data_IF_794597940639
#
_entry.id   IF_794597940639
#
_cell.length_a   1.000
_cell.length_b   1.000
_cell.length_c   1.000
_cell.angle_alpha   90.00
_cell.angle_beta   90.00
_cell.angle_gamma   90.00
#
_symmetry.space_group_name_H-M   'P 1'
#
loop_
_entity.id
_entity.type
_entity.pdbx_description
1 polymer ?
#
# COMPACT_ATOMS: atom_id res chain seq x y z
N UNK A 1 -87.36 42.51 11.47
CA UNK A 1 -86.26 43.27 11.19
C UNK A 1 -85.00 42.58 10.75
N UNK A 2 -85.08 42.22 9.71
CA UNK A 2 -83.48 41.01 8.88
C UNK A 2 -82.18 42.43 9.01
N UNK A 3 -81.47 41.90 9.90
CA UNK A 3 -80.04 42.54 9.44
C UNK A 3 -78.95 41.67 9.42
N UNK A 4 -78.13 41.98 8.22
CA UNK A 4 -77.18 41.35 7.25
C UNK A 4 -76.13 41.37 8.08
N UNK A 5 -75.33 40.83 8.50
CA UNK A 5 -73.93 41.18 8.93
C UNK A 5 -73.06 40.05 7.82
N UNK A 6 -72.51 40.95 7.05
CA UNK A 6 -71.14 39.94 6.33
C UNK A 6 -69.62 39.82 7.10
N UNK A 7 -69.32 39.24 7.47
CA UNK A 7 -68.08 38.61 7.83
C UNK A 7 -67.55 37.90 7.03
N UNK A 8 -66.51 38.54 6.45
CA UNK A 8 -65.11 38.13 5.35
C UNK A 8 -64.42 37.10 5.94
N UNK A 9 -64.57 36.14 4.96
CA UNK A 9 -63.26 34.84 4.99
C UNK A 9 -61.89 35.09 4.53
N UNK A 10 -61.02 35.61 5.88
CA UNK A 10 -59.15 35.16 5.72
C UNK A 10 -58.98 34.57 5.24
N UNK A 11 -58.42 33.94 3.94
CA UNK A 11 -58.06 33.22 3.42
C UNK A 11 -56.75 32.74 4.46
N UNK A 12 -56.15 31.37 4.59
CA UNK A 12 -55.21 30.69 5.46
C UNK A 12 -54.14 30.97 4.08
N UNK A 13 -53.05 31.26 4.39
CA UNK A 13 -51.57 30.58 3.40
C UNK A 13 -50.57 30.29 4.87
N UNK A 14 -51.04 28.81 4.92
CA UNK A 14 -49.70 28.53 5.90
C UNK A 14 -48.73 28.36 4.61
N UNK A 15 -47.14 28.56 5.14
CA UNK A 15 -45.93 28.37 4.48
C UNK A 15 -45.83 26.68 5.19
N UNK A 16 -46.27 26.02 3.81
CA UNK A 16 -45.70 24.51 4.25
C UNK A 16 -43.94 24.17 3.92
N UNK A 17 -43.35 24.25 5.00
CA UNK A 17 -41.85 24.28 5.16
C UNK A 17 -41.58 22.75 4.63
N UNK A 18 -41.03 22.34 3.55
CA UNK A 18 -40.71 21.00 3.44
C UNK A 18 -39.43 20.40 4.57
N UNK A 19 -40.04 20.19 5.51
CA UNK A 19 -39.37 19.32 6.50
C UNK A 19 -38.77 18.45 5.57
N UNK A 20 -37.17 18.62 5.33
CA UNK A 20 -36.73 17.44 5.26
C UNK A 20 -36.96 16.19 5.67
N UNK A 21 -37.74 15.45 5.47
CA UNK A 21 -37.92 13.89 6.49
C UNK A 21 -36.26 13.42 5.80
N UNK A 22 -35.07 13.46 6.65
CA UNK A 22 -34.32 12.39 7.33
C UNK A 22 -35.12 11.23 6.93
N UNK A 23 -34.00 10.50 6.22
CA UNK A 23 -34.13 8.96 5.45
C UNK A 23 -34.75 8.40 6.66
N UNK A 24 -35.76 7.24 6.58
CA UNK A 24 -35.39 6.53 8.03
C UNK A 24 -34.26 5.41 8.15
N UNK A 25 -33.33 5.37 8.83
CA UNK A 25 -32.00 4.52 9.58
C UNK A 25 -32.43 3.34 8.77
N UNK A 26 -31.53 3.25 7.80
CA UNK A 26 -31.18 1.72 7.28
C UNK A 26 -31.33 0.66 7.91
N UNK A 27 -31.80 -0.65 8.12
CA UNK A 27 -32.54 -1.41 8.62
C UNK A 27 -30.58 -2.33 8.88
N UNK A 28 -29.76 -1.80 9.41
CA UNK A 28 -28.81 -2.35 9.60
C UNK A 28 -28.73 -3.73 9.78
N UNK A 29 -28.23 -4.93 9.50
CA UNK A 29 -28.30 -6.49 9.64
C UNK A 29 -26.83 -6.35 10.81
N UNK A 30 -27.71 -6.88 11.86
CA UNK A 30 -26.93 -6.92 13.46
C UNK A 30 -26.01 -7.72 12.84
N UNK A 31 -24.74 -7.08 13.79
CA UNK A 31 -23.25 -7.35 13.20
C UNK A 31 -22.94 -8.86 13.79
N UNK A 32 -22.18 -9.52 12.40
CA UNK A 32 -21.95 -10.62 12.94
C UNK A 32 -20.96 -10.87 14.49
N UNK A 33 -20.99 -11.42 15.73
CA UNK A 33 -20.66 -11.56 16.79
C UNK A 33 -20.33 -12.85 17.43
N UNK A 34 -19.19 -13.52 17.74
CA UNK A 34 -18.65 -14.78 18.24
C UNK A 34 -17.97 -14.07 19.94
N UNK A 35 -18.30 -15.19 20.76
CA UNK A 35 -17.90 -14.71 21.99
C UNK A 35 -17.03 -15.85 22.74
N UNK A 36 -16.19 -15.88 23.52
CA UNK A 36 -15.84 -17.86 24.18
C UNK A 36 -14.58 -17.21 25.74
N UNK A 37 -14.43 -17.81 25.88
CA UNK A 37 -13.56 -18.33 26.31
C UNK A 37 -12.17 -18.98 26.12
N UNK A 38 -10.99 -19.03 26.41
CA UNK A 38 -9.72 -20.01 26.45
C UNK A 38 -9.35 -20.33 27.91
N UNK A 39 -8.96 -21.45 27.92
CA UNK A 39 -8.07 -21.65 29.68
C UNK A 39 -6.49 -21.21 29.01
N UNK A 40 -6.00 -21.58 28.29
CA UNK A 40 -4.58 -21.36 28.04
C UNK A 40 -4.49 -20.06 27.52
N UNK A 41 -3.99 -19.20 28.67
CA UNK A 41 -3.30 -17.87 28.36
C UNK A 41 -2.14 -17.48 27.10
N UNK A 42 -1.40 -18.63 26.55
CA UNK A 42 -0.53 -18.42 26.08
C UNK A 42 -1.01 -17.96 24.40
N UNK A 43 -2.35 -18.73 24.33
CA UNK A 43 -2.89 -18.30 22.91
C UNK A 43 -3.32 -16.62 22.83
N UNK A 44 -3.96 -15.89 24.54
CA UNK A 44 -3.79 -14.49 24.25
C UNK A 44 -2.49 -13.68 23.41
N UNK A 45 -1.32 -14.24 23.46
CA UNK A 45 -0.46 -13.30 23.54
C UNK A 45 0.06 -13.45 22.18
N UNK A 46 0.05 -15.10 21.71
CA UNK A 46 0.11 -15.59 20.24
C UNK A 46 -0.42 -14.65 19.00
N UNK A 47 -1.73 -14.56 19.56
CA UNK A 47 -3.12 -14.43 18.68
C UNK A 47 -3.47 -13.30 18.36
N UNK A 48 -3.47 -12.45 20.11
CA UNK A 48 -4.32 -11.50 19.48
C UNK A 48 -3.29 -10.54 18.77
N UNK A 49 -4.45 -10.05 17.72
CA UNK A 49 -3.41 -9.17 16.83
C UNK A 49 -3.17 -7.78 17.49
N UNK A 50 -1.83 -7.12 17.55
CA UNK A 50 -0.91 -5.76 17.98
C UNK A 50 -2.24 -4.50 17.58
N UNK A 51 -3.07 -5.11 16.62
CA UNK A 51 -3.75 -3.81 16.18
C UNK A 51 -5.35 -3.69 17.06
N UNK A 52 -5.45 -4.51 17.06
CA UNK A 52 -7.07 -5.03 18.03
C UNK A 52 -7.74 -5.33 16.88
N UNK A 53 -7.72 -5.50 15.71
CA UNK A 53 -8.75 -6.28 14.45
C UNK A 53 -7.94 -6.31 13.77
N UNK A 54 -8.90 -7.64 13.27
CA UNK A 54 -8.11 -8.20 11.41
C UNK A 54 -8.65 -7.83 10.32
N UNK A 55 -7.63 -7.21 9.69
CA UNK A 55 -8.54 -7.10 7.62
C UNK A 55 -7.74 -7.73 6.88
N UNK A 56 -7.55 -9.12 6.88
CA UNK A 56 -7.14 -9.96 6.11
C UNK A 56 -7.86 -11.25 7.04
N UNK A 57 -7.97 -12.15 5.60
CA UNK A 57 -8.11 -13.35 5.54
C UNK A 57 -7.32 -14.71 6.35
N UNK A 58 -5.96 -14.20 6.39
CA UNK A 58 -4.93 -15.53 6.86
C UNK A 58 -4.91 -15.07 8.11
N UNK A 59 -4.33 -14.21 9.04
CA UNK A 59 -5.05 -13.59 10.34
C UNK A 59 -5.69 -14.18 10.94
N UNK A 60 -7.39 -13.67 10.24
CA UNK A 60 -8.37 -14.25 10.66
C UNK A 60 -8.33 -16.10 10.92
N UNK A 61 -7.92 -16.65 9.70
CA UNK A 61 -8.21 -18.13 9.79
C UNK A 61 -7.11 -18.59 11.11
N UNK A 62 -5.93 -18.01 11.08
CA UNK A 62 -4.97 -18.27 12.36
C UNK A 62 -5.46 -18.14 13.79
N UNK A 63 -5.91 -17.18 13.63
CA UNK A 63 -6.65 -16.53 14.99
C UNK A 63 -7.88 -17.52 15.20
N UNK A 64 -8.81 -17.58 14.40
CA UNK A 64 -10.03 -18.76 14.52
C UNK A 64 -9.62 -19.82 14.91
N UNK A 65 -9.13 -20.91 14.27
CA UNK A 65 -8.46 -22.08 14.49
C UNK A 65 -7.69 -21.71 15.49
N UNK A 66 -6.99 -20.67 16.25
CA UNK A 66 -6.15 -21.11 17.51
C UNK A 66 -7.19 -21.11 18.80
N UNK A 67 -8.34 -20.29 18.77
CA UNK A 67 -9.16 -19.71 19.34
C UNK A 67 -10.70 -20.75 19.58
N UNK A 68 -11.02 -21.41 18.42
CA UNK A 68 -12.33 -22.02 18.09
C UNK A 68 -11.71 -23.46 17.27
N UNK A 69 -10.60 -24.43 18.39
CA UNK A 69 -10.37 -25.56 17.24
C UNK A 69 -11.53 -26.00 17.33
N UNK A 70 -12.08 -26.83 15.98
CA UNK A 70 -13.42 -27.97 15.56
C UNK A 70 -14.11 -27.26 15.13
N UNK A 71 -14.36 -25.73 15.04
CA UNK A 71 -15.71 -25.01 13.99
C UNK A 71 -14.86 -24.35 12.96
N UNK A 72 -15.84 -24.55 12.14
CA UNK A 72 -15.69 -23.84 10.78
C UNK A 72 -15.57 -22.88 11.05
N UNK A 73 -14.80 -22.56 10.02
CA UNK A 73 -13.83 -21.35 10.16
C UNK A 73 -14.69 -20.02 8.62
N UNK A 74 -15.65 -19.21 9.33
CA UNK A 74 -16.82 -18.06 8.61
C UNK A 74 -15.90 -17.68 8.06
N UNK A 75 -16.27 -16.99 6.45
CA UNK A 75 -16.49 -16.85 5.87
C UNK A 75 -16.31 -15.13 5.72
N UNK A 76 -15.52 -14.21 5.91
CA UNK A 76 -15.64 -13.22 5.64
C UNK A 76 -15.08 -12.46 4.42
N UNK A 77 -15.51 -11.23 4.28
CA UNK A 77 -15.31 -10.29 2.96
C UNK A 77 -14.38 -9.19 3.25
N UNK A 78 -13.02 -9.53 3.57
CA UNK A 78 -12.29 -8.64 3.91
C UNK A 78 -11.95 -6.76 3.20
N UNK A 79 -12.49 -7.19 1.92
CA UNK A 79 -12.42 -6.10 1.16
C UNK A 79 -13.96 -5.12 2.12
N UNK A 80 -14.89 -5.58 2.30
CA UNK A 80 -15.77 -4.64 3.07
C UNK A 80 -15.73 -4.71 4.60
N UNK A 81 -15.41 -5.63 4.89
CA UNK A 81 -15.26 -5.84 6.46
C UNK A 81 -13.71 -5.78 7.15
N UNK A 82 -14.55 -5.49 8.59
CA UNK A 82 -12.66 -5.67 9.91
C UNK A 82 -13.61 -6.83 10.37
N UNK A 83 -12.71 -6.85 11.48
CA UNK A 83 -13.10 -8.48 12.59
C UNK A 83 -12.47 -7.44 13.97
N UNK A 84 -13.31 -6.94 14.82
CA UNK A 84 -12.91 -6.23 15.90
C UNK A 84 -12.29 -6.92 16.83
N UNK A 85 -11.29 -7.47 17.57
CA UNK A 85 -10.85 -8.33 18.98
C UNK A 85 -10.67 -7.43 20.39
N UNK A 86 -11.64 -8.06 20.63
CA UNK A 86 -11.71 -7.62 21.96
C UNK A 86 -11.59 -8.56 22.83
N UNK A 87 -10.59 -8.32 24.65
CA UNK A 87 -10.40 -9.85 25.01
C UNK A 87 -10.45 -8.86 26.58
N UNK A 88 -10.07 -10.10 27.23
CA UNK A 88 -10.18 -10.11 28.62
C UNK A 88 -9.16 -10.70 29.66
N UNK A 89 -8.59 -10.25 30.75
CA UNK A 89 -8.22 -11.72 31.10
C UNK A 89 -8.91 -12.58 32.06
N UNK A 90 -8.75 -13.27 32.33
CA UNK A 90 -9.25 -14.63 33.54
C UNK A 90 -10.26 -15.06 32.45
N UNK A 91 -11.39 -16.36 33.12
CA UNK A 91 -12.27 -16.62 33.10
C UNK A 91 -13.60 -15.86 32.37
N UNK A 92 -13.21 -14.98 31.97
CA UNK A 92 -14.82 -13.57 32.13
C UNK A 92 -15.55 -13.38 30.76
N UNK A 93 -16.68 -13.23 30.76
CA UNK A 93 -17.24 -13.12 29.32
C UNK A 93 -16.39 -11.33 28.97
N UNK A 94 -15.80 -11.20 27.90
CA UNK A 94 -15.61 -10.49 26.99
C UNK A 94 -17.12 -9.68 26.27
N UNK A 95 -17.37 -8.49 26.00
CA UNK A 95 -18.01 -7.90 25.40
C UNK A 95 -17.33 -6.67 25.08
N UNK A 96 -17.67 -6.06 23.93
CA UNK A 96 -17.30 -5.00 23.40
C UNK A 96 -18.56 -3.85 22.81
N UNK A 97 -18.70 -2.05 22.73
CA UNK A 97 -18.80 -1.49 21.82
C UNK A 97 -18.12 -0.67 21.09
N UNK A 98 -18.29 -0.77 19.89
CA UNK A 98 -17.74 -0.18 18.67
C UNK A 98 -18.25 1.55 18.92
N UNK A 99 -17.93 2.67 18.26
CA UNK A 99 -18.37 3.72 18.39
C UNK A 99 -16.90 4.14 17.36
N UNK A 100 -17.63 4.62 16.16
CA UNK A 100 -16.90 5.75 14.84
C UNK A 100 -17.92 6.70 14.86
N UNK A 101 -16.39 7.73 14.60
CA UNK A 101 -16.32 8.87 14.85
C UNK A 101 -16.66 9.73 13.11
N UNK A 102 -17.00 10.71 12.73
CA UNK A 102 -17.28 11.46 11.70
C UNK A 102 -15.87 11.19 10.44
N UNK A 103 -15.11 11.56 11.50
CA UNK A 103 -13.52 11.86 10.38
C UNK A 103 -12.96 10.09 10.05
N UNK A 104 -13.76 8.89 10.68
CA UNK A 104 -13.57 7.82 10.27
C UNK A 104 -12.65 7.20 11.54
N UNK A 105 -12.98 7.26 12.90
CA UNK A 105 -12.10 6.80 13.82
C UNK A 105 -13.25 5.77 14.45
N UNK A 106 -12.86 4.25 14.43
CA UNK A 106 -13.45 3.58 15.15
C UNK A 106 -12.70 2.90 16.53
N UNK A 107 -13.48 3.73 17.67
CA UNK A 107 -13.00 3.52 18.69
C UNK A 107 -14.28 2.40 20.18
N UNK A 108 -13.61 1.57 20.21
CA UNK A 108 -13.90 0.19 20.74
C UNK A 108 -13.70 0.51 22.44
N UNK A 109 -14.51 0.07 23.42
CA UNK A 109 -13.82 -0.45 24.64
C UNK A 109 -14.37 -1.57 25.28
N UNK A 110 -13.63 -2.09 25.75
CA UNK A 110 -14.21 -4.03 26.29
C UNK A 110 -14.90 -3.63 27.42
N UNK A 111 -15.64 -4.58 27.82
CA UNK A 111 -16.44 -4.69 28.98
C UNK A 111 -16.48 -5.65 29.44
N UNK A 112 -16.54 -6.84 30.75
CA UNK A 112 -15.98 -7.85 31.17
C UNK A 112 -16.29 -7.86 32.59
N UNK A 113 -16.79 -9.41 33.11
CA UNK A 113 -16.86 -9.68 34.66
C UNK A 113 -15.79 -9.96 35.14
N UNK A 114 -16.23 -9.98 36.47
CA UNK A 114 -14.08 -9.51 37.43
C UNK A 114 -14.00 -11.06 37.74
N UNK A 115 -14.37 -12.32 37.32
CA UNK A 115 -13.11 -13.57 38.11
C UNK A 115 -12.08 -13.49 37.49
N UNK A 116 -11.61 -13.43 38.75
CA UNK A 116 -9.94 -14.21 39.24
C UNK A 116 -9.58 -15.69 38.46
N UNK A 117 -8.79 -15.98 38.04
CA UNK A 117 -8.21 -17.48 37.59
C UNK A 117 -7.61 -16.97 36.21
N UNK A 118 -7.08 -18.42 35.54
CA UNK A 118 -6.45 -18.56 34.84
C UNK A 118 -6.87 -17.98 33.24
N UNK A 119 -6.68 -18.45 32.06
CA UNK A 119 -7.34 -18.09 30.92
C UNK A 119 -7.69 -16.61 30.21
N UNK A 120 -8.49 -16.60 29.42
CA UNK A 120 -9.26 -15.36 28.86
C UNK A 120 -10.32 -15.52 28.08
N UNK A 121 -11.06 -14.29 28.54
CA UNK A 121 -12.64 -14.10 27.89
C UNK A 121 -12.44 -13.25 26.26
N UNK A 122 -13.06 -13.66 25.33
CA UNK A 122 -12.50 -12.82 24.04
C UNK A 122 -14.19 -12.47 23.30
N UNK A 123 -14.32 -11.64 22.47
CA UNK A 123 -15.33 -11.16 21.66
C UNK A 123 -14.71 -10.45 20.34
N UNK A 124 -15.17 -11.87 18.91
CA UNK A 124 -14.73 -10.91 17.89
C UNK A 124 -16.07 -10.49 17.40
N UNK A 125 -16.19 -8.82 16.71
CA UNK A 125 -16.99 -8.75 15.95
C UNK A 125 -16.97 -7.96 14.47
N UNK A 126 -17.65 -8.43 13.68
CA UNK A 126 -17.43 -8.14 11.98
C UNK A 126 -18.36 -6.67 12.17
N UNK A 127 -17.20 -5.91 11.62
CA UNK A 127 -17.82 -3.92 11.12
C UNK A 127 -17.62 -4.07 9.87
N UNK A 128 -18.49 -3.27 8.95
CA UNK A 128 -18.27 -2.40 8.19
C UNK A 128 -17.03 -1.94 8.26
N UNK A 129 -16.42 -2.39 6.79
CA UNK A 129 -14.91 -1.36 7.12
C UNK A 129 -14.80 0.06 6.25
N UNK A 130 -16.55 0.55 5.53
CA UNK A 130 -16.57 1.41 4.50
C UNK A 130 -16.00 2.84 5.91
N UNK A 131 -15.41 3.82 5.13
CA UNK A 131 -15.84 5.22 5.70
C UNK A 131 -14.60 5.06 7.08
N UNK A 132 -14.09 3.57 7.90
CA UNK A 132 -13.29 3.43 8.93
C UNK A 132 -11.65 3.77 8.53
N UNK A 133 -11.21 4.81 8.88
CA UNK A 133 -9.77 4.83 8.62
C UNK A 133 -8.58 4.43 9.60
N UNK A 134 -9.15 4.61 11.09
CA UNK A 134 -8.53 3.76 12.15
C UNK A 134 -9.35 2.87 12.87
N UNK A 135 -8.75 2.20 14.34
CA UNK A 135 -9.56 1.37 14.96
C UNK A 135 -8.32 1.46 16.19
N UNK A 136 -9.44 2.03 17.31
CA UNK A 136 -8.18 2.89 18.42
C UNK A 136 -6.90 3.53 18.52
N UNK A 137 -6.78 3.92 17.12
CA UNK A 137 -5.90 4.56 16.82
C UNK A 137 -4.98 3.79 16.19
N UNK A 138 -5.34 2.72 15.52
CA UNK A 138 -4.14 2.38 14.59
C UNK A 138 -4.88 2.14 13.15
N UNK A 139 -4.07 2.14 12.13
CA UNK A 139 -4.47 2.46 10.67
C UNK A 139 -4.73 1.61 10.48
N UNK A 140 -6.15 1.63 9.69
CA UNK A 140 -6.64 0.39 8.79
C UNK A 140 -6.13 0.36 7.32
N UNK A 141 -5.41 -0.85 6.64
CA UNK A 141 -4.80 -1.08 5.85
C UNK A 141 -5.85 -0.51 4.41
N UNK A 142 -4.72 0.12 3.47
CA UNK A 142 -5.96 -0.21 2.02
C UNK A 142 -6.41 -1.60 1.68
N UNK A 143 -7.58 -1.17 1.00
CA UNK A 143 -8.10 -2.79 0.33
C UNK A 143 -7.42 -2.85 -0.23
N UNK A 144 -6.24 -3.96 -0.43
CA UNK A 144 -5.62 -4.54 -1.39
C UNK A 144 -6.67 -5.42 -2.44
N UNK A 145 -6.90 -5.16 -3.49
CA UNK A 145 -8.31 -6.15 -4.21
C UNK A 145 -8.13 -7.58 -4.39
N UNK A 146 -7.00 -8.21 -3.80
CA UNK A 146 -6.40 -9.50 -3.39
C UNK A 146 -6.53 -10.05 -2.13
N UNK A 147 -7.53 -9.38 -1.55
CA UNK A 147 -7.87 -9.58 0.10
C UNK A 147 -9.22 -10.18 0.42
N UNK A 148 -9.80 -11.05 -0.07
CA UNK A 148 -11.37 -11.43 0.09
C UNK A 148 -11.01 -12.68 -0.46
N UNK A 149 -11.14 -13.58 0.92
CA UNK A 149 -11.28 -15.33 1.15
C UNK A 149 -12.68 -15.99 0.18
N UNK A 150 -12.34 -15.45 -0.95
CA UNK A 150 -12.82 -16.66 -1.79
C UNK A 150 -12.21 -18.45 -1.53
N UNK A 151 -12.71 -19.16 -1.16
CA UNK A 151 -12.24 -20.57 -0.85
C UNK A 151 -10.78 -21.14 -1.29
N UNK A 152 -9.61 -21.40 -0.81
CA UNK A 152 -8.43 -21.54 -1.63
C UNK A 152 -8.39 -22.93 -2.41
N UNK A 153 -9.39 -22.69 -3.28
CA UNK A 153 -9.05 -23.80 -4.33
C UNK A 153 -7.83 -23.64 -5.00
N UNK A 154 -7.10 -25.02 -4.82
CA UNK A 154 -6.08 -25.16 -5.50
C UNK A 154 -5.51 -24.37 -7.02
N UNK A 155 -4.53 -23.13 -6.59
CA UNK A 155 -4.72 -22.70 -7.94
C UNK A 155 -3.25 -22.34 -8.10
N UNK A 156 -3.03 -22.14 -9.54
CA UNK A 156 -1.36 -22.22 -9.46
C UNK A 156 -0.93 -20.43 -10.43
N UNK A 157 -0.33 -19.62 -9.65
CA UNK A 157 -0.01 -18.34 -10.01
C UNK A 157 1.22 -18.92 -10.90
N UNK A 158 0.86 -17.79 -12.33
CA UNK A 158 2.26 -17.97 -13.41
C UNK A 158 2.49 -16.54 -13.32
N UNK A 159 3.78 -16.60 -14.19
CA UNK A 159 4.48 -15.33 -14.56
C UNK A 159 4.85 -15.89 -15.40
N UNK A 160 4.48 -15.63 -17.01
CA UNK A 160 5.04 -15.65 -18.67
C UNK A 160 5.22 -14.33 -19.26
N UNK A 161 6.59 -14.60 -19.79
CA UNK A 161 7.29 -14.29 -20.36
C UNK A 161 7.27 -14.48 -22.09
N UNK A 162 6.87 -13.57 -22.34
CA UNK A 162 6.36 -14.63 -23.72
C UNK A 162 5.75 -13.80 -25.13
N UNK A 163 5.40 -14.08 -26.16
CA UNK A 163 5.17 -12.78 -27.36
C UNK A 163 2.99 -13.40 -27.57
N UNK A 164 2.71 -11.78 -27.11
CA UNK A 164 1.54 -12.05 -27.02
C UNK A 164 0.69 -11.97 -28.75
N UNK A 165 -0.59 -12.39 -28.48
CA UNK A 165 -0.84 -12.21 -29.72
C UNK A 165 -2.56 -12.24 -29.62
N UNK A 166 -3.42 -11.14 -30.17
CA UNK A 166 -4.67 -11.03 -30.03
C UNK A 166 -5.83 -10.65 -31.48
N UNK A 167 -7.11 -11.22 -31.46
CA UNK A 167 -7.74 -11.55 -32.83
C UNK A 167 -7.87 -12.32 -33.00
N UNK A 168 -7.65 -13.66 -32.49
CA UNK A 168 -7.74 -14.94 -32.74
C UNK A 168 -9.36 -15.79 -32.53
N UNK A 169 -9.58 -16.02 -33.81
CA UNK A 169 -10.90 -16.72 -33.75
C UNK A 169 -10.75 -17.76 -34.40
N UNK A 170 -11.54 -18.85 -33.20
CA UNK A 170 -11.65 -20.37 -33.41
C UNK A 170 -13.04 -20.69 -34.37
N UNK A 171 -12.73 -21.61 -34.92
CA UNK A 171 -13.89 -22.20 -35.44
C UNK A 171 -14.87 -22.83 -34.13
N UNK A 172 -15.70 -22.24 -34.26
CA UNK A 172 -16.94 -22.44 -32.92
C UNK A 172 -16.85 -21.63 -31.49
N UNK A 173 -15.63 -20.21 -31.99
CA UNK A 173 -16.04 -19.60 -30.87
C UNK A 173 -15.03 -19.84 -29.46
N UNK A 174 -14.71 -21.12 -28.99
CA UNK A 174 -13.95 -21.17 -28.06
C UNK A 174 -12.93 -21.15 -27.77
N UNK A 175 -12.23 -19.66 -28.20
CA UNK A 175 -11.31 -18.88 -27.53
C UNK A 175 -11.40 -17.81 -27.03
N UNK A 176 -10.28 -17.53 -26.12
CA UNK A 176 -10.28 -16.57 -25.28
C UNK A 176 -9.81 -15.08 -26.21
N UNK A 177 -9.81 -15.51 -27.29
CA UNK A 177 -8.97 -14.75 -28.71
C UNK A 177 -7.78 -13.93 -28.31
N UNK A 178 -6.89 -14.26 -27.29
CA UNK A 178 -5.86 -13.74 -26.74
C UNK A 178 -4.93 -14.87 -25.95
N UNK A 179 -3.76 -14.90 -26.50
CA UNK A 179 -2.61 -15.76 -26.17
C UNK A 179 -1.73 -15.23 -25.97
N UNK A 180 -1.00 -15.86 -25.10
CA UNK A 180 0.97 -15.98 -24.73
C UNK A 180 1.40 -17.00 -25.38
N UNK A 181 2.73 -16.48 -25.88
CA UNK A 181 3.56 -17.98 -26.41
C UNK A 181 4.56 -17.87 -25.71
N UNK A 182 5.33 -18.61 -25.10
CA UNK A 182 6.75 -18.70 -24.47
C UNK A 182 7.19 -20.19 -24.77
N UNK A 183 8.53 -20.08 -25.22
CA UNK A 183 9.51 -21.77 -25.20
C UNK A 183 8.58 -22.60 -26.33
N UNK A 184 8.19 -22.60 -27.18
CA UNK A 184 6.98 -23.37 -27.85
C UNK A 184 5.57 -23.82 -27.26
N UNK A 185 5.53 -23.23 -26.20
CA UNK A 185 4.04 -23.47 -25.63
C UNK A 185 3.50 -22.05 -25.50
N UNK A 186 1.94 -22.23 -25.77
CA UNK A 186 0.90 -21.33 -26.08
C UNK A 186 -0.10 -21.70 -24.58
N UNK A 187 -0.42 -20.42 -24.14
CA UNK A 187 -1.52 -20.61 -23.36
C UNK A 187 -2.45 -19.21 -23.75
N UNK A 188 -3.77 -19.70 -23.41
CA UNK A 188 -4.91 -18.13 -23.24
C UNK A 188 -4.84 -17.61 -22.31
N UNK A 189 -4.73 -16.39 -22.80
CA UNK A 189 -5.10 -15.18 -21.76
C UNK A 189 -6.94 -14.83 -21.24
N UNK A 190 -7.33 -15.14 -20.18
CA UNK A 190 -8.96 -14.71 -20.15
C UNK A 190 -8.52 -13.22 -19.33
N UNK A 191 -9.07 -12.02 -19.74
CA UNK A 191 -8.93 -10.75 -19.12
C UNK A 191 -10.54 -10.53 -18.30
N UNK A 192 -11.54 -11.50 -18.67
CA UNK A 192 -12.02 -11.25 -17.21
C UNK A 192 -13.22 -9.85 -18.22
N UNK A 193 -13.27 -9.30 -16.52
CA UNK A 193 -14.41 -8.12 -17.71
C UNK A 193 -13.14 -6.54 -17.35
N UNK A 194 -11.67 -6.75 -17.41
CA UNK A 194 -10.74 -5.77 -17.30
C UNK A 194 -10.54 -5.32 -19.17
N UNK A 195 -11.93 -4.73 -19.21
CA UNK A 195 -11.68 -3.67 -20.79
C UNK A 195 -9.98 -3.26 -21.06
N UNK A 196 -10.06 -2.14 -20.29
CA UNK A 196 -8.78 -1.72 -20.24
C UNK A 196 -7.68 -2.39 -20.37
N UNK A 197 -7.57 -3.69 -20.04
CA UNK A 197 -6.59 -4.69 -20.15
C UNK A 197 -6.29 -5.32 -21.39
N UNK A 198 -7.55 -5.39 -22.12
CA UNK A 198 -8.16 -5.83 -23.42
C UNK A 198 -7.50 -5.09 -24.47
N UNK A 199 -7.75 -3.55 -23.95
CA UNK A 199 -7.42 -2.56 -25.12
C UNK A 199 -5.69 -2.67 -24.89
N UNK A 200 -4.95 -2.82 -23.89
CA UNK A 200 -3.63 -2.72 -23.35
C UNK A 200 -3.24 -3.83 -23.92
N UNK A 201 -3.83 -5.39 -23.97
CA UNK A 201 -3.60 -6.50 -25.14
C UNK A 201 -3.37 -5.97 -26.30
N UNK A 202 -4.57 -5.27 -26.97
CA UNK A 202 -4.55 -4.90 -28.60
C UNK A 202 -3.08 -4.14 -29.14
N UNK A 203 -2.97 -3.07 -28.27
CA UNK A 203 -1.57 -2.16 -28.34
C UNK A 203 -0.78 -3.11 -28.22
N UNK A 204 -0.39 -4.06 -27.45
CA UNK A 204 1.08 -4.95 -26.93
C UNK A 204 0.81 -6.28 -28.61
N UNK A 205 -0.17 -6.06 -29.00
CA UNK A 205 0.14 -7.23 -30.26
C UNK A 205 1.12 -7.45 -31.08
N UNK A 206 1.75 -8.76 -30.82
CA UNK A 206 3.34 -9.01 -31.45
C UNK A 206 4.42 -8.77 -30.67
N UNK A 207 4.09 -8.27 -29.50
CA UNK A 207 5.25 -7.75 -28.54
C UNK A 207 5.35 -8.73 -27.28
N UNK A 208 7.04 -8.98 -27.30
CA UNK A 208 7.28 -9.79 -25.85
C UNK A 208 6.53 -9.18 -24.50
N UNK A 209 5.84 -9.84 -23.69
CA UNK A 209 5.20 -9.14 -22.75
C UNK A 209 5.41 -10.06 -21.13
N UNK A 210 5.16 -9.75 -20.62
CA UNK A 210 5.20 -10.21 -19.30
C UNK A 210 3.83 -10.44 -18.62
N UNK A 211 3.40 -11.64 -18.45
CA UNK A 211 1.85 -11.37 -17.84
C UNK A 211 1.64 -12.45 -16.68
N UNK A 212 1.20 -11.94 -15.84
CA UNK A 212 1.43 -12.47 -14.28
C UNK A 212 -0.81 -12.83 -14.21
N UNK A 213 -0.92 -14.03 -13.40
CA UNK A 213 -2.13 -14.33 -13.47
C UNK A 213 -2.42 -15.68 -13.07
N UNK A 214 -3.59 -16.28 -12.73
CA UNK A 214 -3.83 -18.00 -12.32
C UNK A 214 -3.70 -18.19 -13.50
N UNK A 215 -3.48 -19.94 -13.15
CA UNK A 215 -3.14 -20.76 -14.56
C UNK A 215 -4.35 -21.67 -14.18
N UNK A 216 -5.40 -22.07 -15.10
CA UNK A 216 -6.34 -23.03 -14.65
C UNK A 216 -6.32 -24.14 -15.78
N UNK A 217 -6.77 -25.20 -16.27
CA UNK A 217 -7.10 -26.00 -16.76
C UNK A 217 -8.10 -26.20 -17.83
N UNK A 218 -9.12 -26.13 -18.29
CA UNK A 218 -10.40 -26.67 -18.91
C UNK A 218 -10.33 -27.09 -20.31
N UNK A 219 -11.41 -28.15 -20.40
CA UNK A 219 -12.00 -29.19 -21.69
C UNK A 219 -12.23 -27.98 -22.31
N UNK A 220 -12.25 -28.38 -23.55
CA UNK A 220 -12.93 -28.12 -24.99
C UNK A 220 -12.97 -28.80 -25.78
N UNK A 221 -14.26 -28.53 -26.94
CA UNK A 221 -14.71 -29.61 -27.89
C UNK A 221 -13.88 -29.23 -28.68
N UNK A 222 -13.43 -28.60 -29.53
CA UNK A 222 -12.26 -28.50 -30.50
C UNK A 222 -10.64 -28.79 -30.01
N UNK A 223 -10.44 -28.23 -28.85
CA UNK A 223 -9.16 -28.92 -27.82
C UNK A 223 -9.42 -29.57 -27.15
N UNK A 224 -8.99 -30.64 -26.74
CA UNK A 224 -9.64 -31.42 -25.48
C UNK A 224 -9.06 -30.89 -23.80
N UNK A 225 -7.70 -29.85 -24.13
CA UNK A 225 -7.37 -29.58 -22.93
C UNK A 225 -6.78 -28.26 -23.47
N UNK A 226 -7.26 -27.28 -22.80
CA UNK A 226 -7.23 -26.17 -22.95
C UNK A 226 -5.99 -25.39 -21.44
N UNK A 227 -5.04 -24.42 -21.68
CA UNK A 227 -4.36 -24.00 -20.20
C UNK A 227 -4.94 -21.72 -21.03
N UNK A 228 -5.99 -22.05 -19.47
CA UNK A 228 -6.15 -20.65 -19.83
C UNK A 228 -5.68 -19.67 -17.94
N UNK A 229 -4.57 -18.64 -18.69
CA UNK A 229 -4.02 -17.94 -17.85
C UNK A 229 -5.46 -16.64 -17.62
N UNK A 230 -6.16 -16.37 -16.24
CA UNK A 230 -6.89 -15.59 -15.97
C UNK A 230 -5.79 -14.19 -15.26
N UNK A 231 -5.51 -13.75 -16.13
CA UNK A 231 -4.38 -12.05 -16.25
C UNK A 231 -4.76 -11.68 -15.00
N UNK A 232 -4.36 -11.47 -14.11
CA UNK A 232 -4.46 -10.06 -13.08
C UNK A 232 -3.15 -8.99 -13.37
N UNK A 233 -2.24 -9.41 -14.27
CA UNK A 233 -1.29 -8.22 -14.42
C UNK A 233 -0.48 -8.70 -16.47
N UNK A 234 -0.63 -7.25 -16.93
CA UNK A 234 0.07 -7.04 -18.49
C UNK A 234 0.93 -6.39 -18.02
N UNK A 235 2.39 -6.39 -19.21
CA UNK A 235 3.11 -5.06 -19.38
C UNK A 235 3.94 -5.44 -20.07
N UNK A 236 4.24 -4.73 -20.84
CA UNK A 236 5.47 -5.14 -21.70
C UNK A 236 6.95 -5.68 -21.48
N UNK A 237 7.59 -6.85 -21.78
CA UNK A 237 8.72 -6.87 -21.68
C UNK A 237 9.65 -6.13 -22.20
N UNK A 238 10.32 -5.91 -20.29
CA UNK A 238 11.27 -4.68 -20.22
C UNK A 238 10.37 -3.00 -19.93
N UNK A 239 9.46 -3.52 -19.82
CA UNK A 239 8.56 -2.20 -19.13
C UNK A 239 8.94 -2.54 -17.71
N UNK A 240 9.87 -2.52 -16.59
CA UNK A 240 9.53 -2.08 -15.21
C UNK A 240 8.76 -1.42 -14.30
N UNK A 241 8.09 -1.99 -13.14
CA UNK A 241 7.12 -1.13 -12.50
C UNK A 241 6.66 0.36 -12.51
N UNK A 242 6.29 0.95 -13.53
CA UNK A 242 6.61 2.34 -13.64
C UNK A 242 4.70 2.65 -12.56
N UNK A 243 4.45 2.19 -11.76
CA UNK A 243 3.26 2.60 -10.56
C UNK A 243 3.82 3.14 -9.62
N UNK A 244 3.92 4.79 -9.28
CA UNK A 244 4.27 5.34 -8.45
C UNK A 244 3.19 4.80 -6.93
N UNK A 245 3.56 3.53 -6.44
CA UNK A 245 3.31 3.27 -5.08
C UNK A 245 4.45 3.65 -4.19
N UNK A 246 4.07 4.66 -2.96
CA UNK A 246 4.77 5.29 -2.22
C UNK A 246 5.85 4.23 -1.39
N UNK A 247 6.80 4.42 -1.84
CA UNK A 247 7.48 3.58 -1.12
C UNK A 247 7.88 3.59 0.60
N UNK A 248 7.37 2.40 1.29
CA UNK A 248 6.85 2.32 2.82
C UNK A 248 7.65 1.67 3.49
N UNK A 249 8.42 1.95 4.83
CA UNK A 249 8.95 1.10 6.22
C UNK A 249 8.10 1.79 7.24
N UNK A 250 8.43 1.03 8.25
CA UNK A 250 7.88 1.06 9.46
C UNK A 250 7.89 2.73 10.05
N UNK A 251 9.00 3.48 9.60
CA UNK A 251 9.47 4.75 9.83
C UNK A 251 9.41 5.71 9.27
N UNK A 252 9.20 5.34 7.69
CA UNK A 252 10.11 6.67 6.39
C UNK A 252 8.83 6.45 5.37
N UNK A 253 7.90 6.97 4.96
CA UNK A 253 7.69 7.03 4.05
C UNK A 253 8.05 7.86 2.66
N UNK A 254 8.20 7.42 1.40
CA UNK A 254 8.80 8.23 0.66
C UNK A 254 7.50 8.63 -1.15
N UNK A 255 7.19 9.81 -1.36
CA UNK A 255 7.08 10.03 -2.25
C UNK A 255 7.31 10.57 -3.22
N UNK A 256 7.24 10.19 -4.77
CA UNK A 256 7.38 10.23 -5.86
C UNK A 256 7.00 10.90 -6.90
N UNK A 257 7.25 12.47 -7.40
CA UNK A 257 6.44 13.31 -8.34
C UNK A 257 6.73 12.63 -9.96
N UNK A 258 7.43 11.83 -10.26
CA UNK A 258 8.30 11.82 -11.78
C UNK A 258 8.12 10.43 -11.79
N UNK A 259 7.34 9.85 -12.78
CA UNK A 259 7.62 8.45 -13.75
C UNK A 259 8.93 7.98 -14.13
N UNK A 260 9.24 6.89 -14.10
CA UNK A 260 10.43 6.21 -14.34
C UNK A 260 11.55 6.32 -13.26
N UNK A 261 11.08 6.54 -12.04
CA UNK A 261 11.77 6.79 -10.77
C UNK A 261 11.39 5.46 -9.58
N UNK A 262 12.14 4.61 -9.18
CA UNK A 262 11.70 3.79 -7.74
C UNK A 262 12.53 3.94 -7.10
N UNK A 263 11.96 3.81 -6.36
CA UNK A 263 12.55 4.05 -4.59
C UNK A 263 12.38 2.47 -3.86
N UNK A 264 13.20 1.89 -3.17
CA UNK A 264 13.02 0.91 -2.05
C UNK A 264 13.90 1.56 -0.69
N UNK A 265 13.47 1.22 0.46
CA UNK A 265 13.66 0.92 1.60
C UNK A 265 14.80 0.01 2.01
N UNK A 266 15.90 -0.11 2.15
CA UNK A 266 16.30 -1.41 2.89
C UNK A 266 16.65 -1.06 4.36
N UNK A 267 17.65 -2.38 4.80
CA UNK A 267 18.20 -1.93 6.05
C UNK A 267 19.14 -2.74 5.91
N UNK A 268 20.83 -2.32 6.41
CA UNK A 268 21.82 -2.91 5.95
C UNK A 268 22.45 -2.63 7.27
N UNK A 269 22.48 -3.51 8.57
CA UNK A 269 23.09 -3.61 9.42
C UNK A 269 21.80 -2.67 10.48
N UNK A 270 22.60 -1.64 10.87
CA UNK A 270 22.05 -0.60 11.77
C UNK A 270 21.34 0.96 10.59
N UNK A 271 21.74 0.80 9.42
CA UNK A 271 21.66 2.10 8.62
C UNK A 271 20.07 1.90 7.76
N UNK A 272 19.37 2.75 7.69
CA UNK A 272 18.41 2.49 6.82
C UNK A 272 19.27 3.29 5.43
N UNK A 273 18.71 2.45 4.29
CA UNK A 273 18.94 2.86 3.02
C UNK A 273 18.02 3.34 2.04
N UNK A 274 17.78 3.95 1.56
CA UNK A 274 17.01 4.88 0.68
C UNK A 274 17.95 4.47 -1.04
N UNK A 275 16.94 3.64 -1.44
CA UNK A 275 18.00 2.77 -2.91
C UNK A 275 16.84 3.22 -4.15
N UNK A 276 17.24 4.19 -5.17
CA UNK A 276 16.74 5.47 -6.18
C UNK A 276 17.33 4.96 -7.44
N UNK A 277 16.31 4.68 -7.94
CA UNK A 277 16.86 3.92 -9.83
C UNK A 277 15.80 5.03 -10.73
N UNK A 278 16.69 6.06 -11.45
CA UNK A 278 15.93 6.85 -12.00
C UNK A 278 16.51 7.08 -13.46
N UNK A 279 15.21 6.86 -14.59
CA UNK A 279 15.60 6.04 -15.65
C UNK A 279 16.05 7.81 -16.50
N UNK A 280 15.43 8.99 -15.82
CA UNK A 280 15.98 9.88 -16.45
C UNK A 280 16.83 10.82 -16.20
N UNK A 281 17.44 10.32 -15.36
CA UNK A 281 18.89 11.06 -14.12
C UNK A 281 18.55 12.39 -13.65
N UNK A 282 17.19 12.93 -13.31
CA UNK A 282 16.71 13.44 -13.04
C UNK A 282 15.59 13.71 -11.90
N UNK A 283 15.29 13.82 -10.86
CA UNK A 283 13.98 13.43 -9.53
C UNK A 283 14.57 14.73 -8.64
N UNK A 284 13.35 14.33 -8.09
CA UNK A 284 12.35 14.95 -7.14
C UNK A 284 11.78 13.78 -5.93
N UNK A 285 12.04 14.01 -5.15
CA UNK A 285 11.37 13.08 -3.98
C UNK A 285 10.71 13.68 -2.88
N UNK A 286 10.02 13.46 -2.14
CA UNK A 286 9.62 13.46 -0.55
C UNK A 286 9.56 12.50 0.15
N UNK A 287 10.41 12.69 1.80
CA UNK A 287 10.62 11.51 2.41
C UNK A 287 9.87 12.18 3.80
N UNK A 288 8.50 11.38 3.69
CA UNK A 288 7.90 11.46 5.43
C UNK A 288 8.54 10.81 6.47
N UNK A 289 8.59 11.75 7.53
CA UNK A 289 8.49 10.70 8.88
C UNK A 289 7.69 10.29 9.07
N UNK A 290 7.86 8.56 9.41
CA UNK A 290 6.84 7.78 10.31
C UNK A 290 6.74 7.46 12.02
N UNK A 291 7.70 7.46 12.32
CA UNK A 291 8.24 7.22 13.81
C UNK A 291 8.14 8.90 14.24
N UNK A 292 8.71 8.63 15.65
CA UNK A 292 9.11 9.45 16.74
C UNK A 292 9.63 10.04 16.12
N UNK A 293 10.85 9.60 16.06
CA UNK A 293 12.38 9.66 15.45
C UNK A 293 12.76 9.72 13.99
N UNK A 294 13.50 10.03 13.88
CA UNK A 294 14.45 9.86 12.37
C UNK A 294 15.57 8.46 12.71
N UNK A 295 15.48 7.18 11.84
CA UNK A 295 16.46 6.50 11.75
C UNK A 295 17.70 7.28 12.20
N UNK A 296 18.42 6.53 12.82
CA UNK A 296 19.89 7.13 13.61
C UNK A 296 21.20 7.40 12.37
N UNK A 297 20.93 6.46 11.15
CA UNK A 297 21.86 6.68 9.79
C UNK A 297 20.96 6.07 8.68
N UNK A 298 21.15 7.17 7.83
CA UNK A 298 20.54 6.72 6.12
C UNK A 298 21.63 7.47 5.39
N UNK A 299 21.37 6.67 4.76
CA UNK A 299 22.21 6.57 3.25
C UNK A 299 21.53 6.42 1.78
N UNK A 300 21.80 7.37 1.37
CA UNK A 300 20.85 7.44 -0.02
C UNK A 300 21.77 6.53 -1.29
N UNK A 301 21.27 5.78 -2.29
CA UNK A 301 22.04 4.90 -3.06
C UNK A 301 21.40 5.25 -4.37
N UNK A 302 22.03 6.40 -5.15
CA UNK A 302 21.90 7.08 -6.19
C UNK A 302 21.84 6.16 -7.87
N UNK A 303 21.63 5.44 -8.58
CA UNK A 303 22.21 4.17 -9.45
C UNK A 303 21.75 5.49 -10.62
N UNK A 304 22.50 6.71 -10.66
CA UNK A 304 23.34 7.12 -11.77
C UNK A 304 24.36 7.13 -12.27
N UNK A 305 24.48 7.47 -13.70
CA UNK A 305 25.75 7.48 -14.49
C UNK A 305 26.69 8.85 -13.66
N UNK A 306 26.30 9.66 -13.44
CA UNK A 306 27.32 10.33 -13.21
C UNK A 306 26.16 11.45 -11.54
N UNK A 307 27.32 12.27 -10.63
CA UNK A 307 26.04 12.76 -10.03
C UNK A 307 26.98 14.54 -9.92
N UNK A 308 25.98 14.83 -10.85
CA UNK A 308 25.61 16.65 -11.17
C UNK A 308 25.79 17.15 -9.70
N UNK A 309 24.71 17.09 -9.00
CA UNK A 309 23.85 17.51 -7.54
C UNK A 309 22.94 16.56 -7.36
N UNK A 310 23.38 16.47 -6.26
CA UNK A 310 22.54 15.61 -5.02
C UNK A 310 21.83 16.75 -4.20
N UNK A 311 20.37 17.15 -3.98
CA UNK A 311 20.18 17.64 -3.12
C UNK A 311 19.23 17.49 -1.40
N UNK A 312 19.68 17.13 -0.36
CA UNK A 312 18.91 17.46 0.65
C UNK A 312 18.22 17.99 1.46
N UNK A 313 17.17 18.64 1.55
CA UNK A 313 16.83 19.77 2.13
C UNK A 313 15.66 19.33 3.35
N UNK A 314 15.71 20.06 3.97
CA UNK A 314 14.59 20.21 5.15
C UNK A 314 14.56 21.74 5.15
N UNK A 315 13.17 22.13 5.69
CA UNK A 315 12.48 23.75 6.03
C UNK A 315 13.17 25.28 5.52
N UNK A 316 14.38 24.62 6.34
CA UNK A 316 15.42 26.09 6.51
C UNK A 316 16.94 25.47 6.22
N UNK A 317 17.26 24.72 5.23
CA UNK A 317 18.50 24.68 4.31
C UNK A 317 18.17 23.24 4.05
N UNK A 318 19.34 23.30 2.86
CA UNK A 318 19.47 22.10 1.83
C UNK A 318 21.29 21.90 2.21
N UNK A 319 21.51 20.42 2.12
CA UNK A 319 22.89 20.38 1.70
C UNK A 319 22.90 19.27 0.52
N UNK A 320 24.23 20.05 -0.19
CA UNK A 320 24.28 19.87 -1.53
C UNK A 320 25.74 19.13 -1.64
N UNK A 321 25.78 17.86 -2.56
CA UNK A 321 26.63 17.11 -2.97
C UNK A 321 26.91 16.88 -4.47
N UNK A 322 27.77 17.37 -5.00
CA UNK A 322 28.49 16.91 -6.81
C UNK A 322 29.79 16.27 -6.32
N UNK A 323 29.83 15.47 -7.64
CA UNK A 323 30.87 14.94 -8.13
C UNK A 323 31.69 15.11 -9.27
N UNK A 324 33.11 15.27 -9.07
CA UNK A 324 33.76 15.86 -10.48
C UNK A 324 33.64 14.79 -11.78
N UNK A 325 32.85 14.94 -12.95
CA UNK A 325 32.74 14.15 -13.86
C UNK A 325 34.38 13.42 -14.46
N UNK A 326 35.31 14.42 -14.48
CA UNK A 326 36.30 14.40 -15.15
C UNK A 326 37.68 14.65 -13.63
N UNK A 327 39.08 14.54 -14.06
CA UNK A 327 39.81 14.18 -13.22
C UNK A 327 40.01 13.42 -12.05
N UNK A 328 40.49 13.60 -10.88
CA UNK A 328 40.11 13.09 -9.59
C UNK A 328 38.89 12.52 -9.03
N UNK A 329 38.02 13.19 -9.64
CA UNK A 329 36.24 12.80 -8.91
C UNK A 329 36.24 13.30 -7.65
N UNK A 330 36.92 14.77 -7.91
CA UNK A 330 36.97 15.18 -6.27
C UNK A 330 35.42 15.89 -5.86
N UNK A 331 35.32 15.36 -4.68
CA UNK A 331 33.68 15.85 -4.34
C UNK A 331 33.85 17.16 -3.97
N UNK A 332 32.77 17.91 -3.95
CA UNK A 332 32.24 19.23 -3.40
C UNK A 332 31.10 19.06 -2.83
N UNK A 333 30.83 19.73 -1.45
CA UNK A 333 29.55 19.22 -0.50
C UNK A 333 29.75 21.12 -0.02
N UNK A 334 28.09 21.49 -0.32
CA UNK A 334 27.85 22.40 0.74
C UNK A 334 26.57 22.43 1.47
N UNK A 335 26.78 23.46 2.51
CA UNK A 335 25.06 23.86 3.04
C UNK A 335 25.15 25.24 2.49
N UNK A 336 23.52 25.27 2.76
CA UNK A 336 22.51 26.68 2.57
C UNK A 336 21.90 26.74 3.50
N UNK A 337 21.50 28.03 3.92
CA UNK A 337 20.37 28.12 5.11
C UNK A 337 20.02 29.86 5.01
N UNK A 338 18.88 30.45 4.26
CA UNK A 338 18.58 31.49 3.92
C UNK A 338 20.12 32.29 3.31
N UNK A 339 20.84 33.37 3.83
CA UNK A 339 21.49 34.20 3.18
C UNK A 339 22.83 33.32 3.74
N UNK A 340 23.07 32.06 3.94
CA UNK A 340 24.54 31.47 4.96
C UNK A 340 24.54 30.46 3.72
N UNK A 341 25.78 30.37 2.99
CA UNK A 341 26.67 29.25 2.23
C UNK A 341 27.76 29.43 2.18
N UNK A 342 28.13 27.70 2.99
CA UNK A 342 28.96 27.37 3.54
C UNK A 342 29.53 26.17 3.03
N UNK A 343 30.88 26.06 2.68
CA UNK A 343 31.44 24.79 1.65
C UNK A 343 31.54 24.01 3.02
N UNK A 344 31.29 23.03 2.79
CA UNK A 344 31.91 21.66 3.66
C UNK A 344 32.60 21.17 3.26
N UNK A 345 33.80 21.05 4.36
CA UNK A 345 35.24 19.87 3.73
C UNK A 345 35.62 18.86 4.95
N UNK A 346 36.91 17.79 4.66
CA UNK A 346 36.56 16.70 5.67
C UNK A 346 36.32 17.15 7.13
N UNK A 347 36.93 18.51 7.59
CA UNK A 347 37.47 18.68 8.67
C UNK A 347 35.88 19.19 9.65
N UNK A 348 34.92 19.69 8.81
CA UNK A 348 33.68 20.09 8.83
C UNK A 348 32.74 19.22 9.84
N UNK A 349 31.86 19.09 10.70
CA UNK A 349 31.23 18.13 11.71
C UNK A 349 29.73 17.82 10.76
N UNK A 350 29.72 18.45 10.04
CA UNK A 350 28.40 17.70 8.88
C UNK A 350 28.79 17.31 7.70
N UNK A 351 30.15 17.36 7.52
CA UNK A 351 31.05 16.38 6.18
C UNK A 351 30.51 15.24 5.55
N UNK A 352 30.12 14.84 5.23
CA UNK A 352 29.76 13.44 4.49
C UNK A 352 30.80 13.13 3.32
N UNK A 353 31.73 12.00 2.91
CA UNK A 353 31.74 11.71 1.86
C UNK A 353 30.82 10.77 1.27
N UNK A 354 30.92 11.06 -0.08
CA UNK A 354 30.07 9.79 -1.44
C UNK A 354 31.30 8.85 -1.81
N UNK A 355 30.82 7.51 -1.61
CA UNK A 355 31.31 7.01 -1.93
C UNK A 355 30.82 6.39 -3.61
N UNK A 356 31.57 6.12 -4.47
CA UNK A 356 31.46 5.63 -5.98
C UNK A 356 31.31 3.57 -5.63
N UNK A 357 29.99 2.85 -5.67
CA UNK A 357 30.17 1.54 -5.66
C UNK A 357 29.99 1.15 -7.19
N UNK A 358 30.78 0.12 -7.19
CA UNK A 358 30.70 -1.15 -8.90
C UNK A 358 31.46 -0.35 -9.74
N UNK A 359 31.87 0.85 -9.35
CA UNK A 359 32.93 1.08 -10.75
C UNK A 359 34.01 2.77 -10.01
N UNK A 360 34.93 2.85 -10.29
CA UNK A 360 35.79 4.02 -10.38
C UNK A 360 36.09 5.12 -11.64
N UNK A 361 34.90 5.14 -12.41
CA UNK A 361 35.20 6.09 -13.56
C UNK A 361 33.59 6.44 -13.94
N UNK A 362 33.25 7.75 -14.39
CA UNK A 362 32.37 8.63 -14.59
C UNK A 362 32.31 8.75 -16.17
N UNK A 363 31.24 8.03 -17.02
CA UNK A 363 30.06 7.81 -16.10
C UNK A 363 30.25 6.65 -15.75
N UNK A 364 29.83 6.26 -14.46
CA UNK A 364 29.44 4.70 -14.01
C UNK A 364 28.44 4.11 -14.88
N UNK A 365 29.46 3.02 -15.39
CA UNK A 365 28.38 1.96 -16.48
C UNK A 365 27.65 0.85 -15.21
N UNK A 366 27.92 0.94 -14.31
CA UNK A 366 27.01 0.22 -13.29
C UNK A 366 27.64 0.20 -11.75
N UNK A 367 26.30 0.36 -11.29
CA UNK A 367 26.72 0.54 -9.89
C UNK A 367 26.31 2.16 -9.52
N UNK A 368 26.28 2.56 -8.70
CA UNK A 368 25.63 4.07 -7.64
C UNK A 368 26.91 4.66 -6.47
N UNK A 369 26.21 5.77 -6.72
CA UNK A 369 27.11 6.77 -5.46
C UNK A 369 26.38 6.61 -4.19
N UNK A 370 26.55 6.16 -3.30
CA UNK A 370 26.42 6.12 -1.94
C UNK A 370 26.67 7.55 -1.31
N UNK A 371 25.62 7.92 -0.83
CA UNK A 371 25.29 9.17 -0.12
C UNK A 371 24.99 9.30 1.43
N UNK A 372 25.88 9.23 2.79
CA UNK A 372 25.41 9.17 4.14
C UNK A 372 25.05 10.70 3.95
N UNK A 373 23.57 10.46 4.32
CA UNK A 373 22.91 12.25 5.18
C UNK A 373 23.61 12.31 6.18
N UNK A 374 24.03 13.87 6.65
CA UNK A 374 24.39 14.18 7.46
C UNK A 374 23.61 13.99 9.16
N UNK A 375 23.63 13.94 10.17
CA UNK A 375 23.14 13.84 11.52
C UNK A 375 22.12 15.48 11.79
N UNK A 376 23.47 16.60 10.64
CA UNK A 376 23.01 17.92 11.12
C UNK A 376 21.60 17.90 10.28
N UNK A 377 21.39 17.34 9.57
CA UNK A 377 19.88 17.36 8.56
C UNK A 377 18.61 16.79 9.61
N UNK A 378 18.93 16.31 10.17
CA UNK A 378 17.90 15.81 11.26
C UNK A 378 17.90 16.22 12.53
N UNK A 379 18.57 17.04 13.02
CA UNK A 379 19.01 17.99 14.05
C UNK A 379 17.69 18.13 14.75
N UNK A 380 17.05 18.95 13.72
CA UNK A 380 14.93 19.35 14.25
C UNK A 380 14.02 18.28 14.45
N UNK A 381 14.17 17.34 13.80
CA UNK A 381 13.02 16.33 13.87
C UNK A 381 12.22 16.51 12.76
N UNK A 382 12.68 16.82 11.57
CA UNK A 382 11.15 17.36 10.78
C UNK A 382 10.59 16.36 10.44
N UNK A 383 9.17 16.64 10.31
CA UNK A 383 8.44 15.78 10.33
C UNK A 383 8.30 15.34 8.29
N UNK A 384 9.00 16.09 7.43
CA UNK A 384 9.34 15.70 6.06
C UNK A 384 10.92 16.35 5.51
N UNK A 385 12.22 15.18 4.64
CA UNK A 385 12.70 15.55 4.13
C UNK A 385 12.13 15.76 2.32
N UNK A 386 12.85 16.78 1.82
CA UNK A 386 12.94 16.86 0.06
C UNK A 386 14.59 16.13 -0.23
N UNK A 387 14.68 15.31 -1.17
CA UNK A 387 15.70 14.96 -2.08
C UNK A 387 15.45 15.16 -3.52
N UNK A 388 16.52 15.82 -4.17
CA UNK A 388 16.51 15.88 -5.61
C UNK A 388 17.65 16.00 -5.91
N UNK A 389 17.92 15.17 -7.53
CA UNK A 389 19.25 14.79 -8.11
C UNK A 389 18.97 15.10 -9.64
N UNK A 390 20.74 14.96 -9.84
CA UNK A 390 20.44 15.60 -11.58
C UNK A 390 21.84 14.94 -11.58
N UNK A 391 21.77 13.89 -12.98
CA UNK A 391 22.85 13.15 -13.60
C UNK A 391 23.42 14.18 -14.50
N UNK A 392 24.83 13.50 -14.94
CA UNK A 392 25.10 14.81 -15.76
C UNK A 392 24.90 14.10 -17.09
N UNK A 393 24.52 12.78 -17.35
CA UNK A 393 24.50 12.10 -18.35
C UNK A 393 23.15 11.13 -18.51
N UNK A 394 21.86 12.31 -18.72
CA UNK A 394 20.86 12.25 -18.47
C UNK A 394 20.32 12.66 -19.61
N UNK A 395 19.11 11.98 -20.01
CA UNK A 395 18.50 12.10 -20.80
C UNK A 395 17.58 13.11 -21.55
#
# INVERSE_FOLDING_TARGET
MILRISVTLAVFAILICPTLAADPPSEEKPPQVWSGKQQDESLLKKFTPKTEFIADADAWEKLWKAWRPGEELPKIDFSKSLVLVGTAYGPNRANMRPMTDDDGNLKFVVFSTKIGGPGFGYTLMVVDRDGIKTVNGHAVPAVDEDSSPAKVADSIKVTVVGTLRTGLVAIGGETTGTTITSNGVTWELDFGKHTEMRDQAEKLDGNQVVVTGTLQRRAGVEVAERWIVTVSKLKRAGEENTSAVPATNDSLMASVAQPGTEIRFLTEDATTVIDITSESGLGKLSIDRKSKDWPKQIHVRLHLHGLESFQAARNDGVFEWSIASGGDHGQRMTWRSGREHSKLVPSSSSYTEVKMVGGDSIPLKNGYFEVPLPEALFATNPDQISLRWIDFYRN
#
